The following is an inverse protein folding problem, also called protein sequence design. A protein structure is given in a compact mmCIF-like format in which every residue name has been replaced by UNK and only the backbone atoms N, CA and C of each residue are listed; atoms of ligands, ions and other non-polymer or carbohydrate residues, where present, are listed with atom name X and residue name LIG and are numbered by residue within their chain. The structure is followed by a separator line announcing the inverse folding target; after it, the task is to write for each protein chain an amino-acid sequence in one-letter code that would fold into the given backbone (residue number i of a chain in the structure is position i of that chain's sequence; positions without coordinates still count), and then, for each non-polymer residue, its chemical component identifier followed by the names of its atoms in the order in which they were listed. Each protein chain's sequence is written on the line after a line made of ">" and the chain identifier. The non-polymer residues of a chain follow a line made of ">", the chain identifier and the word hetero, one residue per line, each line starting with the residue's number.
data_IF_140082625191
#
_entry.id   IF_140082625191
#
_cell.length_a   1.000
_cell.length_b   1.000
_cell.length_c   1.000
_cell.angle_alpha   90.00
_cell.angle_beta   90.00
_cell.angle_gamma   90.00
#
_symmetry.space_group_name_H-M   'P 1'
#
loop_
_entity.id
_entity.type
_entity.pdbx_description
1 polymer ?
#
# COMPACT_ATOMS: atom_id res chain seq x y z
N UNK A 1 12.59 -0.44 -6.39
CA UNK A 1 11.33 -0.65 -5.99
C UNK A 1 11.37 -2.14 -4.80
N UNK A 2 10.99 -2.09 -3.74
CA UNK A 2 10.97 -2.88 -2.72
C UNK A 2 10.06 -3.99 -3.37
N UNK A 3 9.30 -4.26 -4.18
CA UNK A 3 8.81 -5.23 -5.41
C UNK A 3 9.60 -5.70 -5.64
N UNK A 4 10.64 -5.30 -6.54
CA UNK A 4 11.88 -6.63 -6.85
C UNK A 4 12.91 -6.78 -5.65
N UNK A 5 12.60 -6.94 -4.52
CA UNK A 5 12.83 -7.79 -3.51
C UNK A 5 11.48 -8.50 -2.50
N UNK A 6 10.59 -8.73 -3.17
CA UNK A 6 9.68 -9.16 -2.36
C UNK A 6 9.25 -9.13 -1.52
N UNK A 7 9.67 -7.76 -0.89
CA UNK A 7 9.39 -7.38 0.25
C UNK A 7 7.60 -6.52 0.36
N UNK A 8 6.80 -7.15 1.04
CA UNK A 8 5.30 -6.49 1.32
C UNK A 8 5.17 -6.17 2.18
N UNK A 9 6.18 -5.84 3.48
CA UNK A 9 5.88 -5.05 4.60
C UNK A 9 5.82 -3.43 4.34
N UNK A 10 6.26 -2.81 3.44
CA UNK A 10 5.61 -1.41 3.10
C UNK A 10 5.90 -1.52 1.76
N UNK A 11 5.04 -0.37 1.60
CA UNK A 11 4.89 0.39 -0.27
C UNK A 11 5.75 1.57 0.21
N UNK A 12 6.80 1.90 -0.55
CA UNK A 12 7.13 3.09 -0.93
C UNK A 12 7.24 3.89 -2.81
N UNK A 13 7.40 4.57 -2.76
CA UNK A 13 7.48 5.28 -4.01
C UNK A 13 9.10 6.17 -3.62
N UNK A 14 9.98 5.60 -4.22
CA UNK A 14 11.65 6.21 -4.04
C UNK A 14 11.94 7.45 -5.18
N UNK A 15 12.63 8.32 -4.80
CA UNK A 15 13.40 9.01 -5.92
C UNK A 15 13.80 8.17 -7.00
N UNK A 16 13.51 8.24 -8.31
CA UNK A 16 14.29 7.48 -8.94
C UNK A 16 13.84 5.81 -9.11
N UNK A 17 12.48 5.36 -8.58
CA UNK A 17 11.56 4.44 -9.13
C UNK A 17 11.01 4.47 -10.06
N UNK A 18 10.78 3.41 -10.49
CA UNK A 18 9.65 2.77 -11.82
C UNK A 18 8.43 3.77 -11.90
N UNK A 19 8.17 4.00 -10.81
CA UNK A 19 6.70 4.79 -10.32
C UNK A 19 7.08 6.16 -10.20
N UNK A 20 6.33 7.44 -11.06
CA UNK A 20 6.13 8.37 -10.55
C UNK A 20 5.64 8.64 -9.52
N UNK A 21 6.48 9.87 -8.70
CA UNK A 21 5.10 10.13 -7.84
C UNK A 21 4.72 11.54 -8.12
N UNK A 22 3.38 11.91 -8.18
CA UNK A 22 2.44 13.16 -8.77
C UNK A 22 2.58 14.29 -7.90
N UNK A 23 3.12 14.21 -6.80
CA UNK A 23 3.16 15.12 -5.19
C UNK A 23 4.23 15.65 -5.12
N UNK A 24 5.70 15.57 -4.22
CA UNK A 24 6.67 16.01 -3.61
C UNK A 24 7.48 14.76 -2.89
N UNK A 25 8.41 15.61 -3.32
CA UNK A 25 9.97 14.40 -2.48
C UNK A 25 9.98 15.12 -1.09
N UNK A 26 10.51 14.53 0.20
CA UNK A 26 10.99 14.64 0.68
C UNK A 26 11.83 13.45 1.70
N UNK A 27 13.47 13.81 1.57
CA UNK A 27 14.50 12.77 1.08
C UNK A 27 14.41 11.77 0.75
N UNK A 28 14.17 12.28 -0.53
CA UNK A 28 14.28 11.53 -1.76
C UNK A 28 12.87 10.19 -1.54
N UNK A 29 12.03 10.34 -0.46
CA UNK A 29 10.66 8.92 -0.44
C UNK A 29 9.57 10.15 -0.84
N UNK A 30 8.74 9.81 -1.95
CA UNK A 30 7.36 10.60 -1.84
C UNK A 30 6.24 10.53 -0.90
N UNK A 31 5.78 11.95 -1.07
CA UNK A 31 4.71 11.80 0.31
C UNK A 31 3.87 11.58 -0.38
N UNK A 32 2.81 10.17 -0.47
CA UNK A 32 1.46 9.66 -0.69
C UNK A 32 0.73 10.81 -0.98
N UNK A 33 -0.35 11.11 -1.62
CA UNK A 33 -1.69 12.17 -1.76
C UNK A 33 -2.58 11.55 -2.34
N UNK A 34 -3.21 11.88 -2.85
CA UNK A 34 -4.52 11.84 -3.35
C UNK A 34 -4.85 11.09 -4.89
N UNK A 35 -3.85 11.59 -5.28
CA UNK A 35 -3.59 10.27 -7.06
C UNK A 35 -3.16 9.36 -6.16
N UNK A 36 -2.64 8.79 -5.22
CA UNK A 36 -1.89 7.59 -5.06
C UNK A 36 -3.01 6.66 -4.59
N UNK A 37 -3.86 7.15 -4.29
CA UNK A 37 -4.96 6.26 -3.21
C UNK A 37 -5.14 5.21 -4.25
N UNK A 38 -5.75 5.36 -5.43
CA UNK A 38 -6.01 4.20 -6.29
C UNK A 38 -4.92 3.11 -6.62
N UNK A 39 -3.55 3.57 -6.63
CA UNK A 39 -2.23 2.74 -6.50
C UNK A 39 -2.54 2.04 -5.31
N UNK A 40 -2.62 2.31 -4.32
CA UNK A 40 -2.77 1.89 -3.08
C UNK A 40 -3.77 0.71 -2.53
N UNK A 41 -4.78 0.42 -3.08
CA UNK A 41 -5.83 0.01 -3.37
C UNK A 41 -5.60 -1.15 -4.34
N UNK A 42 -4.27 -1.48 -4.92
CA UNK A 42 -4.40 -2.41 -5.54
C UNK A 42 -3.01 -3.24 -5.46
N UNK A 43 -2.19 -2.88 -4.67
CA UNK A 43 -0.85 -2.92 -4.71
C UNK A 43 -0.98 -3.90 -3.29
N UNK A 44 -0.19 -5.17 -3.20
CA UNK A 44 -0.20 -6.00 -2.13
C UNK A 44 0.48 -5.99 -1.04
N UNK A 45 0.80 -4.10 -0.20
CA UNK A 45 1.55 -4.48 0.30
C UNK A 45 0.24 -3.82 1.52
N UNK A 46 1.34 -4.51 2.91
CA UNK A 46 0.58 -4.19 4.20
C UNK A 46 0.22 -2.48 4.63
N UNK A 47 1.26 -2.09 4.31
CA UNK A 47 1.23 -0.54 4.81
C UNK A 47 1.85 0.20 3.83
N UNK A 48 1.93 1.46 4.03
CA UNK A 48 2.55 2.70 2.51
C UNK A 48 3.00 3.32 3.75
N UNK A 49 4.21 4.66 2.74
CA UNK A 49 4.89 5.61 3.67
C UNK A 49 5.33 6.25 2.19
N UNK A 50 5.63 7.91 2.50
CA UNK A 50 5.38 8.21 3.27
C UNK A 50 3.96 8.93 3.46
N UNK A 51 3.21 9.14 4.50
CA UNK A 51 2.05 10.13 4.46
C UNK A 51 2.66 11.49 5.38
N UNK A 52 1.89 12.92 5.28
CA UNK A 52 2.52 14.00 5.95
C UNK A 52 0.87 14.61 6.89
N UNK A 53 0.49 14.99 7.75
CA UNK A 53 -1.31 14.84 7.87
C UNK A 53 -1.23 16.65 7.70
N UNK A 54 -0.43 17.44 7.47
CA UNK A 54 -0.78 18.77 6.82
C UNK A 54 -0.59 18.89 5.67
N UNK A 55 -0.29 17.24 4.59
CA UNK A 55 -0.30 17.91 2.78
C UNK A 55 -0.85 16.69 2.05
N UNK A 56 -2.39 17.34 1.72
CA UNK A 56 -3.39 16.43 1.19
C UNK A 56 -3.86 15.38 2.24
N UNK A 57 -4.44 15.73 3.40
CA UNK A 57 -5.03 14.91 4.59
C UNK A 57 -6.40 14.21 3.39
N UNK A 58 -6.71 14.68 2.66
CA UNK A 58 -7.91 14.37 1.98
C UNK A 58 -7.52 12.69 1.55
N UNK A 59 -6.23 12.50 1.18
CA UNK A 59 -5.78 11.11 1.09
C UNK A 59 -5.71 10.13 2.19
N UNK A 60 -5.91 10.28 3.46
CA UNK A 60 -6.56 9.94 4.64
C UNK A 60 -7.61 9.75 4.65
N UNK A 61 -8.26 10.14 4.11
CA UNK A 61 -10.32 10.65 4.03
C UNK A 61 -10.45 9.24 3.29
N UNK A 62 -9.68 9.31 2.06
CA UNK A 62 -10.32 8.56 1.07
C UNK A 62 -9.59 6.87 1.29
N UNK A 63 -8.87 6.91 1.65
CA UNK A 63 -8.01 5.58 2.03
C UNK A 63 -8.89 4.91 3.48
N UNK A 64 -9.30 6.30 4.31
CA UNK A 64 -9.58 5.13 5.04
C UNK A 64 -11.33 5.13 5.16
N UNK A 65 -11.56 5.38 4.21
CA UNK A 65 -13.35 5.95 3.52
C UNK A 65 -13.44 4.16 2.91
N UNK A 66 -12.04 4.11 1.66
CA UNK A 66 -11.93 2.74 1.18
C UNK A 66 -11.65 1.07 2.21
N UNK A 67 -11.22 1.21 3.02
CA UNK A 67 -10.32 0.59 4.20
C UNK A 67 -12.14 0.49 4.68
N UNK A 68 -12.74 0.79 5.22
CA UNK A 68 -13.63 0.70 6.05
C UNK A 68 -14.72 -0.12 4.34
N UNK A 69 -15.19 0.57 3.96
CA UNK A 69 -16.15 -0.12 3.35
C UNK A 69 -15.60 -1.54 2.25
N UNK A 70 -14.27 -1.67 2.33
CA UNK A 70 -13.57 -3.26 2.03
C UNK A 70 -14.70 -3.96 3.21
N UNK A 71 -14.12 -3.56 4.67
CA UNK A 71 -13.55 -4.38 5.88
C UNK A 71 -15.31 -4.68 5.81
N UNK A 72 -16.42 -3.87 5.63
CA UNK A 72 -18.00 -3.76 5.66
C UNK A 72 -18.07 -4.88 4.52
N UNK A 73 -17.76 -4.57 3.24
CA UNK A 73 -17.75 -5.69 2.36
C UNK A 73 -17.55 -7.33 2.46
N UNK A 74 -16.54 -7.39 3.28
CA UNK A 74 -15.90 -8.83 3.92
C UNK A 74 -16.45 -9.41 4.75
N UNK A 75 -16.92 -8.51 5.49
CA UNK A 75 -17.82 -8.87 6.99
C UNK A 75 -19.23 -8.97 6.20
N UNK A 76 -19.95 -8.58 5.43
CA UNK A 76 -20.96 -8.54 5.16
C UNK A 76 -20.93 -9.87 3.79
N UNK A 77 -20.20 -10.09 2.97
CA UNK A 77 -19.62 -11.41 2.51
C UNK A 77 -19.29 -12.88 2.83
N UNK A 78 -19.62 -14.17 2.89
CA UNK A 78 -19.07 -15.30 3.77
C UNK A 78 -17.25 -15.11 3.52
N UNK A 79 -16.92 -15.85 4.98
CA UNK A 79 -15.50 -15.61 4.76
C UNK A 79 -14.83 -16.21 3.61
N UNK A 80 -15.26 -16.56 3.05
CA UNK A 80 -14.84 -17.64 2.00
C UNK A 80 -14.66 -17.35 0.22
N UNK A 81 -15.59 -15.85 -0.19
CA UNK A 81 -15.03 -15.07 -1.11
C UNK A 81 -13.87 -15.01 -1.43
N UNK A 82 -13.06 -16.20 -1.99
CA UNK A 82 -12.04 -16.04 -1.73
C UNK A 82 -11.16 -15.44 -3.50
N UNK A 83 -12.18 -14.08 -3.63
CA UNK A 83 -11.54 -13.02 -4.66
C UNK A 83 -11.33 -11.84 -3.89
N UNK A 84 -11.50 -11.73 -2.64
CA UNK A 84 -10.88 -10.37 -2.28
C UNK A 84 -9.53 -10.32 -1.50
N UNK A 85 -8.53 -11.57 -0.96
CA UNK A 85 -7.48 -11.78 -0.95
C UNK A 85 -7.07 -12.94 -1.07
N UNK A 86 -5.40 -13.00 -2.18
CA UNK A 86 -5.22 -13.99 -2.61
C UNK A 86 -3.73 -14.24 -1.50
N UNK A 87 -3.78 -15.62 -1.00
CA UNK A 87 -2.91 -15.99 -0.12
C UNK A 87 -1.51 -16.12 -0.93
N UNK A 88 -1.69 -16.77 -2.00
CA UNK A 88 -0.42 -17.05 -2.97
C UNK A 88 0.20 -15.83 -2.99
N UNK A 89 0.34 -14.77 -3.17
CA UNK A 89 0.93 -13.74 -3.25
C UNK A 89 1.97 -13.87 -2.03
N UNK A 90 1.22 -13.70 -0.64
CA UNK A 90 2.01 -14.19 0.69
C UNK A 90 2.46 -15.43 0.84
N UNK A 91 2.38 -16.41 0.02
CA UNK A 91 2.66 -17.85 0.43
C UNK A 91 4.69 -18.08 0.24
N UNK A 92 4.64 -17.40 -0.79
CA UNK A 92 6.17 -17.33 -1.02
C UNK A 92 7.14 -16.24 -0.31
N UNK A 93 7.25 -16.29 0.82
CA UNK A 93 8.02 -14.87 1.37
C UNK A 93 9.07 -15.88 1.95
N UNK A 94 10.21 -15.45 1.51
CA UNK A 94 11.47 -16.17 2.10
C UNK A 94 11.49 -15.60 3.66
N UNK A 95 11.55 -16.33 4.47
CA UNK A 95 11.89 -16.49 5.90
C UNK A 95 13.13 -15.58 5.67
N UNK A 96 13.25 -14.80 5.63
CA UNK A 96 15.02 -14.25 5.90
C UNK A 96 15.71 -13.72 7.44
N UNK A 97 16.01 -14.82 7.46
CA UNK A 97 16.96 -15.34 8.37
C UNK A 97 17.47 -14.08 9.15
N UNK A 98 17.79 -13.04 8.30
CA UNK A 98 18.48 -12.03 8.33
C UNK A 98 17.35 -10.87 8.11
N UNK A 99 16.75 -10.39 9.43
CA UNK A 99 15.79 -9.04 8.98
C UNK A 99 17.03 -8.14 9.52
N UNK A 100 16.94 -7.38 8.12
CA UNK A 100 17.61 -6.04 8.64
C UNK A 100 16.83 -4.65 8.26
#
# INVERSE_FOLDING_TARGET
>A
SEVGYNFLGRFVISEGSNTSCSTKYVREVCILGKDHVALLRSVPHMFANAFQADYQPEAYDELEQWYFQRVMAEIASSPHDGNSFDPSIYAKRLCSRLHI
#
